data_IF_638428880500
#
_entry.id   IF_638428880500
#
_cell.length_a   1.000
_cell.length_b   1.000
_cell.length_c   1.000
_cell.angle_alpha   90.00
_cell.angle_beta   90.00
_cell.angle_gamma   90.00
#
_symmetry.space_group_name_H-M   'P 1'
#
loop_
_entity.id
_entity.type
_entity.pdbx_description
1 polymer ?
#
# COMPACT_ATOMS: atom_id res chain seq x y z
N UNK A 1 -5.08 47.48 -10.41
CA UNK A 1 -4.09 46.90 -10.16
C UNK A 1 -4.33 46.03 -9.42
N UNK A 2 -4.98 44.72 -9.59
CA UNK A 2 -5.34 43.60 -8.46
C UNK A 2 -4.68 42.74 -8.87
N UNK A 3 -3.54 41.62 -9.09
CA UNK A 3 -2.85 40.57 -9.41
C UNK A 3 -2.96 39.61 -8.20
N UNK A 4 -4.21 38.81 -8.66
CA UNK A 4 -4.40 37.54 -7.54
C UNK A 4 -3.07 36.46 -7.75
N UNK A 5 -2.16 36.60 -6.69
CA UNK A 5 -1.05 35.63 -6.81
C UNK A 5 -1.07 34.62 -6.55
N UNK A 6 -0.81 33.36 -7.38
CA UNK A 6 0.04 32.42 -6.71
C UNK A 6 -0.56 30.51 -6.40
N UNK A 7 -1.64 30.63 -6.73
CA UNK A 7 -2.40 29.39 -6.27
C UNK A 7 -1.69 27.94 -7.27
N UNK A 8 -1.70 28.24 -8.70
CA UNK A 8 -1.42 27.36 -8.92
C UNK A 8 -0.46 26.78 -9.89
N UNK A 9 0.74 27.57 -9.68
CA UNK A 9 2.42 26.97 -9.71
C UNK A 9 2.84 27.08 -8.23
N UNK A 10 2.35 26.86 -7.55
CA UNK A 10 2.73 26.65 -6.23
C UNK A 10 2.14 25.28 -5.54
N UNK A 11 1.14 24.46 -6.53
CA UNK A 11 0.61 23.22 -6.55
C UNK A 11 1.17 22.52 -7.59
N UNK A 12 1.22 22.84 -8.41
CA UNK A 12 1.95 22.36 -9.64
C UNK A 12 3.50 22.08 -9.40
N UNK A 13 3.92 22.89 -8.58
CA UNK A 13 5.43 22.84 -8.38
C UNK A 13 5.49 21.97 -7.10
N UNK A 14 4.83 21.04 -6.23
CA UNK A 14 4.29 20.26 -5.16
C UNK A 14 4.33 19.23 -5.39
N UNK A 15 3.36 18.91 -6.87
CA UNK A 15 3.01 18.18 -7.35
C UNK A 15 4.06 17.30 -8.22
N UNK A 16 5.16 18.33 -8.77
CA UNK A 16 6.36 17.98 -9.06
C UNK A 16 7.52 17.25 -8.71
N UNK A 17 7.46 17.99 -7.37
CA UNK A 17 8.78 18.05 -5.97
C UNK A 17 7.89 16.48 -5.67
N UNK A 18 6.99 15.85 -5.33
CA UNK A 18 6.37 14.70 -4.52
C UNK A 18 7.00 13.46 -5.81
N UNK A 19 6.27 13.77 -6.90
CA UNK A 19 6.75 13.05 -8.30
C UNK A 19 7.91 12.59 -8.03
N UNK A 20 9.16 13.41 -8.33
CA UNK A 20 10.67 13.48 -8.36
C UNK A 20 11.25 12.53 -7.04
N UNK A 21 10.21 12.77 -5.62
CA UNK A 21 10.59 11.93 -4.64
C UNK A 21 10.13 10.82 -4.96
N UNK A 22 8.98 10.31 -5.48
CA UNK A 22 8.75 8.84 -5.52
C UNK A 22 9.75 8.22 -6.73
N UNK A 23 10.50 8.86 -7.73
CA UNK A 23 10.86 8.41 -8.69
C UNK A 23 12.67 7.91 -7.92
N UNK A 24 12.89 8.80 -6.64
CA UNK A 24 14.02 8.85 -6.44
C UNK A 24 14.02 7.31 -5.43
N UNK A 25 12.80 7.63 -4.61
CA UNK A 25 12.60 6.28 -3.33
C UNK A 25 12.28 4.85 -4.41
N UNK A 26 11.60 4.95 -5.52
CA UNK A 26 11.50 3.51 -6.21
C UNK A 26 12.81 3.29 -7.07
N UNK A 27 13.79 4.33 -7.52
CA UNK A 27 14.83 4.10 -8.08
C UNK A 27 16.29 3.71 -7.24
N UNK A 28 16.55 4.83 -6.07
CA UNK A 28 17.69 4.33 -5.66
C UNK A 28 17.47 4.36 -4.28
N UNK A 29 16.24 4.38 -3.44
CA UNK A 29 15.61 4.01 -2.16
C UNK A 29 16.07 5.37 -1.18
N UNK A 30 15.53 5.07 0.09
CA UNK A 30 15.62 6.13 0.68
C UNK A 30 16.99 6.61 1.49
N UNK A 31 17.93 5.77 1.56
CA UNK A 31 19.26 6.86 1.64
C UNK A 31 19.45 7.11 0.58
N UNK A 32 19.06 7.62 -0.42
CA UNK A 32 19.53 8.66 -1.43
C UNK A 32 18.10 9.87 -1.66
N UNK A 33 17.30 9.75 -0.80
CA UNK A 33 16.43 11.12 -1.01
C UNK A 33 17.00 11.97 -0.02
N UNK A 34 17.25 13.21 -0.82
CA UNK A 34 17.64 14.28 0.02
C UNK A 34 17.01 15.75 -0.80
N UNK A 35 17.04 16.59 -0.37
CA UNK A 35 16.82 17.69 -0.92
C UNK A 35 17.70 18.58 -1.93
N UNK A 36 18.92 17.83 -2.32
CA UNK A 36 19.54 18.48 -3.40
C UNK A 36 19.19 17.55 -4.70
N UNK A 37 19.13 16.57 -4.41
CA UNK A 37 18.92 15.14 -5.31
C UNK A 37 17.48 16.09 -5.94
N UNK A 38 16.21 16.01 -5.14
CA UNK A 38 15.37 16.22 -5.61
C UNK A 38 15.36 18.09 -6.57
N UNK A 39 16.01 18.69 -5.84
CA UNK A 39 16.11 19.97 -6.45
C UNK A 39 16.53 19.85 -7.88
N UNK A 40 17.77 19.43 -7.83
CA UNK A 40 18.62 18.81 -8.98
C UNK A 40 17.50 18.34 -10.38
N UNK A 41 16.59 17.13 -10.13
CA UNK A 41 15.69 16.39 -11.02
C UNK A 41 14.74 17.84 -11.03
N UNK A 42 14.13 17.86 -10.08
CA UNK A 42 13.03 18.92 -10.45
C UNK A 42 13.07 20.05 -10.71
N UNK A 43 14.46 20.72 -10.77
CA UNK A 43 15.17 21.92 -11.59
C UNK A 43 14.26 23.39 -11.04
N UNK A 44 14.54 23.01 -9.16
CA UNK A 44 13.52 23.85 -8.43
C UNK A 44 14.64 24.13 -6.97
N UNK A 45 14.69 25.31 -6.60
CA UNK A 45 15.13 25.72 -5.75
C UNK A 45 15.11 24.87 -4.12
N UNK A 46 16.06 24.85 -3.63
CA UNK A 46 15.71 24.00 -2.05
C UNK A 46 15.01 24.80 -0.94
N UNK A 47 15.33 26.15 -0.78
CA UNK A 47 14.48 27.20 -0.26
C UNK A 47 12.74 26.81 -0.50
N UNK A 48 12.29 26.15 -1.80
CA UNK A 48 11.14 25.95 -2.14
C UNK A 48 10.87 24.18 -1.76
N UNK A 49 11.73 23.40 -1.29
CA UNK A 49 11.14 22.18 -0.37
C UNK A 49 11.30 22.32 0.78
N UNK A 50 12.22 23.09 1.60
CA UNK A 50 12.25 23.08 2.69
C UNK A 50 11.13 23.91 3.50
N UNK A 51 10.46 25.15 2.68
CA UNK A 51 9.27 25.78 3.12
C UNK A 51 8.07 25.22 3.15
N UNK A 52 7.88 24.00 1.87
CA UNK A 52 6.81 22.83 2.34
C UNK A 52 6.47 21.52 3.18
N UNK A 53 7.99 21.36 3.15
CA UNK A 53 8.91 20.44 4.15
C UNK A 53 9.94 20.47 4.88
N UNK A 54 9.54 20.81 6.12
CA UNK A 54 10.58 20.76 7.21
C UNK A 54 11.91 19.89 7.51
N UNK A 55 11.17 18.02 6.99
CA UNK A 55 11.88 16.90 6.78
C UNK A 55 11.81 16.50 5.15
N UNK A 56 12.89 15.51 5.18
CA UNK A 56 12.70 14.59 3.93
C UNK A 56 11.99 13.86 4.61
N UNK A 57 11.71 13.30 5.96
CA UNK A 57 10.63 12.25 5.87
C UNK A 57 9.22 12.27 5.94
N UNK A 58 8.72 14.00 6.35
CA UNK A 58 7.62 14.92 6.07
C UNK A 58 7.02 15.21 4.23
N UNK A 59 8.17 14.89 3.50
CA UNK A 59 7.90 14.90 2.21
C UNK A 59 7.69 13.61 1.88
N UNK A 60 8.03 12.62 2.32
CA UNK A 60 8.38 11.16 1.76
C UNK A 60 6.86 10.46 2.23
N UNK A 61 6.51 10.93 3.68
CA UNK A 61 5.10 10.61 4.00
C UNK A 61 4.19 11.36 2.69
N UNK A 62 4.05 12.57 2.55
CA UNK A 62 3.32 13.28 1.43
C UNK A 62 3.26 12.78 0.28
N UNK A 63 4.56 12.29 -0.39
CA UNK A 63 4.79 11.56 -1.29
C UNK A 63 4.03 10.00 -1.57
N UNK A 64 4.11 9.36 -0.32
CA UNK A 64 3.37 7.75 -0.33
C UNK A 64 2.17 8.01 0.23
N UNK A 65 1.35 8.80 0.89
CA UNK A 65 0.22 8.99 1.33
C UNK A 65 -0.90 9.17 0.35
N UNK A 66 -0.57 9.22 -1.04
CA UNK A 66 -1.78 9.48 -1.63
C UNK A 66 -1.50 8.69 -2.64
N UNK A 67 -1.00 6.98 -2.31
CA UNK A 67 -1.07 6.07 -3.26
C UNK A 67 -2.37 5.51 -2.79
N UNK A 68 -2.83 4.68 -4.46
CA UNK A 68 -3.93 3.49 -4.19
C UNK A 68 -3.37 2.39 -4.14
N UNK A 69 -2.71 1.76 -3.27
CA UNK A 69 -2.05 0.59 -3.17
C UNK A 69 -3.00 -0.83 -3.53
N UNK A 70 -4.26 -0.15 -2.28
CA UNK A 70 -5.26 -1.31 -2.15
C UNK A 70 -6.41 -0.76 -2.59
N UNK A 71 -7.26 -1.72 -3.49
CA UNK A 71 -9.20 -1.06 -3.73
C UNK A 71 -9.29 -2.35 -3.59
N UNK A 72 -10.50 -2.46 -3.71
CA UNK A 72 -11.85 -3.71 -3.33
C UNK A 72 -11.85 -4.11 -5.09
N UNK A 73 -11.42 -5.59 -5.10
CA UNK A 73 -11.95 -6.38 -6.78
C UNK A 73 -13.21 -6.36 -7.09
N UNK A 74 -14.00 -6.25 -8.18
CA UNK A 74 -15.10 -6.66 -8.26
C UNK A 74 -15.91 -7.75 -7.47
N UNK A 75 -16.98 -7.73 -7.39
CA UNK A 75 -18.39 -9.04 -6.87
C UNK A 75 -17.74 -9.99 -7.91
N UNK A 76 -17.04 -11.08 -7.22
CA UNK A 76 -16.76 -12.20 -8.17
C UNK A 76 -17.54 -13.46 -8.14
N UNK A 77 -18.79 -12.69 -7.19
CA UNK A 77 -19.81 -13.98 -6.17
C UNK A 77 -19.74 -14.61 -5.28
N UNK A 78 -18.64 -14.87 -4.89
CA UNK A 78 -17.60 -15.74 -2.77
C UNK A 78 -16.87 -14.72 -2.96
N UNK A 79 -16.79 -14.96 -1.51
CA UNK A 79 -15.37 -14.29 -0.87
C UNK A 79 -14.32 -15.32 -0.99
N UNK A 80 -14.16 -16.15 -1.44
CA UNK A 80 -13.17 -16.97 -1.70
C UNK A 80 -12.05 -16.27 -2.85
N UNK A 81 -13.47 -16.13 -4.15
CA UNK A 81 -13.18 -15.41 -5.35
C UNK A 81 -12.24 -13.63 -5.18
N UNK A 82 -13.25 -13.32 -4.17
CA UNK A 82 -13.09 -11.70 -3.72
C UNK A 82 -11.48 -11.89 -3.26
N UNK A 83 -11.06 -12.27 -2.26
CA UNK A 83 -9.89 -12.84 -1.77
C UNK A 83 -8.57 -12.78 -3.22
N UNK A 84 -9.24 -14.22 -3.80
CA UNK A 84 -8.43 -14.30 -4.55
C UNK A 84 -7.45 -13.30 -5.35
N UNK A 85 -8.97 -12.81 -6.08
CA UNK A 85 -9.19 -11.07 -6.37
C UNK A 85 -8.08 -10.25 -5.99
N UNK A 86 -8.38 -9.62 -5.22
CA UNK A 86 -7.24 -9.22 -4.28
C UNK A 86 -5.84 -9.68 -4.09
N UNK A 87 -6.05 -10.84 -3.48
CA UNK A 87 -4.17 -11.26 -3.60
C UNK A 87 -3.39 -11.27 -5.26
N UNK A 88 -4.62 -11.72 -6.44
CA UNK A 88 -4.06 -11.54 -7.97
C UNK A 88 -3.01 -10.51 -7.92
N UNK A 89 -3.05 -9.28 -7.36
CA UNK A 89 -2.42 -8.30 -7.29
C UNK A 89 0.02 -8.57 -7.16
N UNK A 90 -0.23 -9.64 -6.08
CA UNK A 90 0.27 -10.24 -5.62
C UNK A 90 1.61 -10.94 -6.45
N UNK A 91 0.67 -11.55 -8.19
CA UNK A 91 1.52 -11.99 -9.36
C UNK A 91 1.99 -11.01 -10.26
N UNK A 92 2.27 -10.03 -9.80
CA UNK A 92 2.72 -9.22 -10.76
C UNK A 92 3.93 -9.06 -10.36
N UNK A 93 5.41 -7.78 -10.48
CA UNK A 93 6.42 -7.28 -10.03
C UNK A 93 5.72 -6.02 -9.53
N UNK A 94 6.58 -5.58 -8.43
CA UNK A 94 6.16 -4.69 -7.47
C UNK A 94 6.25 -3.50 -8.58
N UNK A 95 5.25 -2.24 -8.65
CA UNK A 95 5.38 -1.14 -9.47
C UNK A 95 5.94 -0.02 -8.85
N UNK A 96 6.22 0.86 -9.22
CA UNK A 96 7.36 1.86 -9.18
C UNK A 96 6.43 2.84 -7.46
N UNK A 97 4.93 2.70 -7.47
CA UNK A 97 4.55 3.39 -6.13
C UNK A 97 4.63 2.11 -5.05
N UNK A 98 5.17 0.83 -4.86
CA UNK A 98 5.31 -0.07 -4.58
C UNK A 98 6.94 -0.18 -4.39
N UNK A 99 7.47 0.07 -5.21
CA UNK A 99 8.49 0.15 -4.69
C UNK A 99 9.48 1.26 -3.92
N UNK A 100 8.80 2.40 -4.16
CA UNK A 100 9.05 3.94 -3.15
C UNK A 100 8.47 3.24 -2.12
N UNK A 101 7.46 2.69 -1.63
CA UNK A 101 6.96 2.27 -0.03
C UNK A 101 7.85 1.03 0.15
N UNK A 102 8.60 0.07 -0.86
CA UNK A 102 9.45 -1.10 0.11
C UNK A 102 10.45 -0.34 0.34
N UNK A 103 11.04 1.19 -0.31
CA UNK A 103 12.44 1.70 0.02
C UNK A 103 12.21 2.35 1.46
N UNK A 104 10.77 2.51 2.38
CA UNK A 104 10.74 3.03 3.12
C UNK A 104 10.76 2.05 4.46
N UNK A 105 10.47 1.08 4.25
CA UNK A 105 9.82 0.36 5.58
C UNK A 105 11.33 -0.08 6.85
N UNK A 106 12.60 0.27 6.40
CA UNK A 106 13.44 0.11 7.00
C UNK A 106 13.28 1.46 8.15
N UNK A 107 13.26 2.29 7.62
CA UNK A 107 13.02 3.80 8.15
C UNK A 107 11.43 4.52 8.89
N UNK A 108 10.80 3.42 8.37
CA UNK A 108 9.35 3.64 9.16
C UNK A 108 9.08 2.89 11.42
N UNK A 109 10.50 2.04 10.82
CA UNK A 109 10.65 1.69 12.39
C UNK A 109 11.56 2.46 13.33
N UNK A 110 11.55 4.01 12.81
CA UNK A 110 12.41 5.11 13.69
C UNK A 110 11.42 6.36 13.18
N UNK A 111 10.82 6.43 12.49
CA UNK A 111 10.40 7.89 11.72
C UNK A 111 8.97 8.17 11.62
N UNK A 112 8.30 7.76 12.49
CA UNK A 112 6.76 8.29 12.89
C UNK A 112 6.13 8.61 11.45
N UNK A 113 7.04 10.00 10.84
CA UNK A 113 6.09 10.54 9.81
C UNK A 113 6.08 9.57 8.74
N UNK A 114 6.99 8.56 8.53
CA UNK A 114 6.93 7.20 6.97
C UNK A 114 5.96 6.72 7.77
N UNK A 115 6.38 5.74 8.95
CA UNK A 115 4.88 5.21 9.48
C UNK A 115 3.14 5.55 9.04
N UNK A 116 3.38 6.71 9.07
CA UNK A 116 1.64 7.39 8.63
C UNK A 116 1.57 7.38 7.59
N UNK A 117 2.80 7.80 6.48
CA UNK A 117 2.68 7.34 5.17
C UNK A 117 2.40 6.43 4.64
N UNK A 118 2.83 5.55 5.25
CA UNK A 118 2.56 3.80 4.91
C UNK A 118 1.44 3.50 5.46
N UNK A 119 1.09 4.21 6.50
CA UNK A 119 -0.56 3.26 7.07
C UNK A 119 -1.85 4.10 6.35
N UNK A 120 -1.80 5.39 5.48
CA UNK A 120 -2.28 6.04 5.31
C UNK A 120 -2.61 5.41 3.30
N UNK A 121 -1.09 4.81 3.14
CA UNK A 121 -1.32 4.21 1.72
C UNK A 121 -2.00 2.46 1.32
N UNK A 122 -1.52 2.01 2.76
CA UNK A 122 -1.77 0.59 2.42
C UNK A 122 -3.07 0.08 3.72
N UNK A 123 -1.96 0.30 5.17
CA UNK A 123 -2.76 -0.37 6.43
C UNK A 123 -4.47 -0.19 6.79
N UNK A 124 -4.94 1.25 6.26
CA UNK A 124 -5.94 1.48 6.49
C UNK A 124 -6.98 1.45 5.20
N UNK A 125 -6.80 1.30 3.99
CA UNK A 125 -7.18 1.12 2.65
C UNK A 125 -7.31 0.05 2.69
N UNK A 126 -6.19 -1.39 2.98
CA UNK A 126 -6.66 -2.43 3.05
C UNK A 126 -7.79 -3.18 4.49
N UNK A 127 -7.61 -2.20 5.73
CA UNK A 127 -8.91 -2.57 6.57
C UNK A 127 -10.41 -2.17 5.75
N UNK A 128 -10.21 -1.42 5.62
CA UNK A 128 -11.47 -0.89 4.89
C UNK A 128 -11.61 -1.83 3.98
N UNK A 129 -11.26 -2.61 3.02
CA UNK A 129 -11.48 -3.55 1.79
C UNK A 129 -11.75 -4.74 2.73
N UNK A 130 -10.72 -4.89 3.37
CA UNK A 130 -11.48 -6.48 3.49
C UNK A 130 -12.57 -6.22 4.40
N UNK A 131 -13.09 -5.09 5.22
CA UNK A 131 -14.38 -4.93 5.95
C UNK A 131 -15.18 -5.40 4.59
N UNK A 132 -15.28 -3.85 3.26
CA UNK A 132 -16.19 -4.35 2.49
C UNK A 132 -16.22 -5.32 2.18
N UNK A 133 -15.26 -6.38 1.79
CA UNK A 133 -15.27 -7.90 1.31
C UNK A 133 -16.46 -8.81 2.15
N UNK A 134 -16.09 -9.13 3.43
CA UNK A 134 -16.83 -9.52 4.71
C UNK A 134 -18.07 -9.05 4.87
N UNK A 135 -18.61 -8.09 4.18
CA UNK A 135 -19.88 -7.27 4.31
C UNK A 135 -20.73 -7.74 3.08
N UNK A 136 -19.80 -7.87 1.61
CA UNK A 136 -20.50 -8.33 0.87
C UNK A 136 -20.77 -10.09 0.74
N UNK A 137 -19.51 -10.92 1.59
CA UNK A 137 -20.29 -11.95 1.56
C UNK A 137 -21.48 -12.48 2.25
N UNK A 138 -21.60 -11.56 3.58
CA UNK A 138 -22.84 -11.90 4.21
C UNK A 138 -24.10 -11.59 3.59
N UNK A 139 -24.12 -10.60 2.73
CA UNK A 139 -25.58 -10.08 2.19
C UNK A 139 -25.63 -11.41 0.94
N UNK A 140 -24.63 -11.61 0.37
CA UNK A 140 -25.07 -13.59 -0.26
C UNK A 140 -25.10 -14.82 0.34
N UNK A 141 -25.07 -14.30 1.36
CA UNK A 141 -25.40 -15.74 2.42
C UNK A 141 -24.70 -16.47 2.84
N UNK A 142 -23.79 -16.02 2.98
CA UNK A 142 -21.89 -16.68 3.03
C UNK A 142 -22.27 -17.07 4.64
N UNK A 143 -21.36 -17.97 5.11
CA UNK A 143 -21.44 -18.37 6.63
C UNK A 143 -19.47 -17.45 7.45
N UNK A 144 -19.42 -16.23 7.27
CA UNK A 144 -17.98 -15.76 7.75
C UNK A 144 -18.51 -15.00 8.81
N UNK A 145 -17.29 -15.74 9.58
CA UNK A 145 -16.80 -14.72 11.25
C UNK A 145 -16.10 -13.96 11.16
N UNK A 146 -17.52 -12.32 11.21
CA UNK A 146 -17.21 -11.04 11.13
C UNK A 146 -16.26 -10.77 12.07
N UNK A 147 -16.05 -11.26 13.18
CA UNK A 147 -15.07 -11.18 14.34
C UNK A 147 -13.89 -11.47 13.80
N UNK A 148 -13.72 -11.78 12.93
CA UNK A 148 -12.21 -11.97 12.63
C UNK A 148 -11.61 -11.03 11.71
N UNK A 149 -12.12 -10.58 11.10
CA UNK A 149 -12.47 -9.51 9.95
C UNK A 149 -10.49 -8.62 9.86
N UNK A 150 -10.23 -8.29 11.23
CA UNK A 150 -9.27 -7.34 11.63
C UNK A 150 -8.00 -8.27 11.47
N UNK A 151 -8.35 -9.87 11.68
CA UNK A 151 -7.21 -10.89 11.90
C UNK A 151 -7.46 -10.87 10.43
N UNK A 152 -8.15 -11.24 9.57
CA UNK A 152 -7.68 -11.39 8.01
C UNK A 152 -6.74 -10.37 7.39
N UNK A 153 -7.57 -9.32 7.82
CA UNK A 153 -6.67 -8.05 7.06
C UNK A 153 -5.09 -7.98 7.84
N UNK A 154 -5.00 -8.07 9.31
CA UNK A 154 -3.67 -8.23 9.72
C UNK A 154 -2.67 -9.21 9.04
N UNK A 155 -3.10 -10.44 8.57
CA UNK A 155 -2.72 -11.77 7.87
C UNK A 155 -2.41 -11.24 6.39
N UNK A 156 -3.60 -10.89 5.87
CA UNK A 156 -2.96 -9.95 4.04
C UNK A 156 -2.15 -9.16 4.36
N UNK A 157 -1.83 -7.97 4.84
CA UNK A 157 -0.96 -7.24 5.41
C UNK A 157 0.56 -7.49 5.95
N UNK A 158 0.62 -8.84 6.67
CA UNK A 158 1.41 -9.45 6.81
C UNK A 158 2.44 -10.10 5.08
N UNK A 159 1.47 -10.54 4.42
CA UNK A 159 1.68 -10.66 3.09
C UNK A 159 2.55 -9.67 1.83
N UNK A 160 1.62 -8.48 1.99
CA UNK A 160 2.12 -7.62 1.44
C UNK A 160 3.35 -6.96 1.79
N UNK A 161 3.39 -6.79 3.58
CA UNK A 161 4.98 -6.34 3.87
C UNK A 161 6.28 -7.70 3.58
N UNK A 162 5.66 -8.86 3.60
CA UNK A 162 6.86 -9.69 2.91
C UNK A 162 6.65 -9.84 1.66
N UNK A 163 5.98 -9.42 0.51
CA UNK A 163 6.35 -9.20 -0.91
C UNK A 163 7.25 -7.83 -1.03
N UNK A 164 7.06 -6.78 -0.35
CA UNK A 164 7.98 -5.43 -0.24
C UNK A 164 9.19 -5.97 0.35
N UNK A 165 9.89 -6.80 0.95
CA UNK A 165 10.64 -7.32 1.79
C UNK A 165 11.58 -8.35 1.23
N UNK A 166 11.29 -8.70 -0.01
CA UNK A 166 11.67 -10.03 -0.83
C UNK A 166 12.58 -9.67 -1.68
N UNK A 167 13.88 -10.35 -2.26
CA UNK A 167 14.53 -10.01 -3.13
C UNK A 167 14.19 -10.27 -4.71
N UNK A 168 14.41 -9.68 -5.84
CA UNK A 168 13.84 -9.53 -6.87
C UNK A 168 12.35 -8.71 -6.86
N UNK A 169 11.41 -9.25 -8.12
CA UNK A 169 10.32 -8.20 -8.57
C UNK A 169 9.36 -8.88 -6.94
N UNK A 170 9.56 -9.35 -6.19
CA UNK A 170 8.19 -9.68 -5.02
C UNK A 170 6.97 -10.68 -5.77
N UNK A 171 6.99 -10.98 -7.09
CA UNK A 171 6.30 -11.99 -7.42
C UNK A 171 5.86 -13.32 -6.92
N UNK A 172 4.62 -13.75 -6.79
CA UNK A 172 4.24 -14.76 -6.20
C UNK A 172 3.24 -15.46 -7.38
N UNK A 173 3.43 -17.08 -7.61
CA UNK A 173 2.93 -17.97 -9.23
C UNK A 173 1.36 -18.19 -7.84
N UNK A 174 0.69 -18.01 -9.31
CA UNK A 174 -0.45 -18.29 -9.22
C UNK A 174 -0.90 -19.44 -7.80
N UNK A 175 -0.72 -20.63 -8.16
CA UNK A 175 -0.42 -21.76 -7.20
C UNK A 175 0.05 -21.59 -5.38
N UNK A 176 0.66 -20.44 -5.68
CA UNK A 176 0.99 -19.87 -4.02
C UNK A 176 -0.22 -19.15 -3.86
N UNK A 177 -0.61 -18.43 -4.56
CA UNK A 177 -1.47 -17.01 -4.53
C UNK A 177 -3.03 -18.14 -3.55
N UNK A 178 -3.16 -19.11 -5.11
CA UNK A 178 -4.50 -19.98 -4.40
C UNK A 178 -3.93 -20.70 -3.28
N UNK A 179 -3.14 -21.13 -2.89
CA UNK A 179 -2.60 -21.87 -1.56
C UNK A 179 -2.98 -21.11 -0.02
N UNK A 180 -1.93 -19.93 -0.34
CA UNK A 180 -2.61 -19.06 0.66
C UNK A 180 -4.02 -18.90 0.64
N UNK A 181 -4.65 -18.54 -0.11
CA UNK A 181 -6.68 -18.30 -0.49
C UNK A 181 -7.04 -19.03 0.63
N UNK A 182 -6.79 -20.67 0.08
CA UNK A 182 -7.44 -21.81 0.82
C UNK A 182 -7.06 -22.34 2.05
N UNK A 183 -5.26 -22.06 2.24
CA UNK A 183 -5.12 -22.87 3.58
C UNK A 183 -4.91 -21.85 4.89
N UNK A 184 -4.90 -20.21 4.17
CA UNK A 184 -4.51 -19.82 5.33
C UNK A 184 -5.66 -18.62 5.38
N UNK A 185 -6.11 -17.92 4.33
CA UNK A 185 -7.10 -17.08 4.64
C UNK A 185 -8.58 -17.48 4.74
N UNK A 186 -8.87 -18.30 4.11
CA UNK A 186 -10.05 -18.66 4.29
C UNK A 186 -10.76 -19.15 5.47
N UNK A 187 -9.78 -20.20 5.76
CA UNK A 187 -9.69 -21.15 7.41
C UNK A 187 -9.92 -19.94 8.26
N UNK A 188 -9.65 -18.78 8.47
CA UNK A 188 -9.53 -17.66 9.52
C UNK A 188 -10.54 -17.27 9.50
N UNK A 189 -12.13 -17.42 8.44
CA UNK A 189 -13.39 -16.65 8.86
C UNK A 189 -14.09 -17.30 7.75
N UNK A 190 -14.06 -18.70 7.45
CA UNK A 190 -14.92 -19.35 6.99
C UNK A 190 -15.34 -20.53 8.06
N UNK A 191 -16.09 -21.11 8.79
CA UNK A 191 -15.94 -21.97 9.46
C UNK A 191 -16.01 -23.36 8.40
N UNK A 192 -16.67 -23.73 7.28
CA UNK A 192 -16.65 -24.94 6.20
C UNK A 192 -15.20 -25.15 5.75
N UNK A 193 -14.50 -23.80 5.38
CA UNK A 193 -12.94 -24.56 5.62
C UNK A 193 -12.31 -24.74 6.66
N UNK A 194 -12.27 -24.45 8.06
CA UNK A 194 -12.19 -24.67 8.92
C UNK A 194 -12.23 -26.02 9.17
N UNK A 195 -12.90 -26.54 8.73
CA UNK A 195 -13.69 -27.84 9.57
C UNK A 195 -13.13 -28.70 8.33
N UNK A 196 -12.74 -28.46 7.32
CA UNK A 196 -12.39 -29.19 6.01
C UNK A 196 -10.47 -29.49 6.23
N UNK A 197 -10.19 -28.13 6.54
CA UNK A 197 -8.89 -28.27 6.98
C UNK A 197 -8.20 -29.06 8.32
N UNK A 198 -9.28 -29.12 9.14
CA UNK A 198 -8.89 -30.02 10.57
C UNK A 198 -9.17 -31.44 10.42
N UNK A 199 -9.95 -31.82 8.92
CA UNK A 199 -10.57 -33.47 9.09
C UNK A 199 -9.24 -34.27 7.83
N UNK A 200 -8.12 -33.57 7.09
CA UNK A 200 -7.12 -34.47 6.56
C UNK A 200 -5.80 -34.17 7.08
#
# INVERSE_FOLDING_TARGET
MSGTPGRPLSLELSEQLLSVAVDILAEEGWGRLNSDRIAARARAGKAGIYRRWPTMAALARDAVSRFSLVSAPEDTGSLRGDLAALAGRWARPLDRQERAVASLMSAARHEEEIRSGLDAALVRPLAEVVEELGVRAVRRGERVETGRLALLGSVIEAFWWQRYMRAGDGAMTHEQIERVVDEVLMPLVSPAYAAAAAGG
#
